data_IF_447685874024
#
_entry.id   IF_447685874024
#
_cell.length_a   1.000
_cell.length_b   1.000
_cell.length_c   1.000
_cell.angle_alpha   90.00
_cell.angle_beta   90.00
_cell.angle_gamma   90.00
#
_symmetry.space_group_name_H-M   'P 1'
#
loop_
_entity.id
_entity.type
_entity.pdbx_description
1 polymer ?
#
# COMPACT_ATOMS: atom_id res chain seq x y z
N UNK A 1 -22.03 -13.71 15.55
CA UNK A 1 -21.02 -13.75 15.26
C UNK A 1 -21.14 -13.58 13.58
N UNK A 2 -20.84 -12.84 12.71
CA UNK A 2 -20.35 -12.89 11.30
C UNK A 2 -18.77 -13.60 10.87
N UNK A 3 -18.77 -14.28 10.28
CA UNK A 3 -17.34 -15.32 9.97
C UNK A 3 -17.05 -14.18 8.88
N UNK A 4 -15.65 -14.18 8.65
CA UNK A 4 -15.29 -13.88 7.42
C UNK A 4 -13.95 -14.79 7.00
N UNK A 5 -14.13 -15.10 5.61
CA UNK A 5 -13.04 -15.86 5.51
C UNK A 5 -11.59 -15.31 5.55
N UNK A 6 -11.14 -13.71 5.40
CA UNK A 6 -10.16 -12.89 5.40
C UNK A 6 -10.41 -12.22 6.70
N UNK A 7 -9.48 -11.88 6.72
CA UNK A 7 -9.45 -10.58 8.12
C UNK A 7 -7.63 -10.26 8.25
N UNK A 8 -7.86 -9.09 7.79
CA UNK A 8 -6.58 -7.44 7.84
C UNK A 8 -6.67 -6.97 8.93
N UNK A 9 -5.62 -6.60 9.61
CA UNK A 9 -5.65 -6.49 10.86
C UNK A 9 -4.37 -5.14 10.83
N UNK A 10 -4.77 -3.72 10.38
CA UNK A 10 -4.41 -2.75 10.25
C UNK A 10 -4.20 -2.09 8.70
N UNK A 11 -5.04 -1.16 8.46
CA UNK A 11 -5.42 -0.33 7.07
C UNK A 11 -4.09 0.42 6.30
N UNK A 12 -3.20 0.09 6.84
CA UNK A 12 -1.99 0.56 6.84
C UNK A 12 -1.12 0.24 5.17
N UNK A 13 0.35 0.68 4.63
CA UNK A 13 0.48 0.17 3.41
C UNK A 13 0.33 -1.23 3.09
N UNK A 14 1.07 -2.35 4.03
CA UNK A 14 0.53 -3.29 3.71
C UNK A 14 -0.08 -4.27 3.77
N UNK A 15 -1.45 -3.51 4.59
CA UNK A 15 -2.47 -4.39 4.86
C UNK A 15 -4.02 -4.19 3.42
N UNK A 16 -3.88 -2.99 3.09
CA UNK A 16 -4.23 -2.41 1.71
C UNK A 16 -3.95 -3.16 0.85
N UNK A 17 -2.42 -2.93 0.75
CA UNK A 17 -1.49 -3.69 -0.58
C UNK A 17 -2.15 -4.80 -0.96
N UNK A 18 -1.80 -6.16 0.19
CA UNK A 18 -2.83 -7.21 0.26
C UNK A 18 -3.81 -7.45 -0.39
N UNK A 19 -5.06 -6.49 0.70
CA UNK A 19 -6.19 -5.97 -0.01
C UNK A 19 -6.68 -6.25 -1.44
N UNK A 20 -6.17 -5.37 -1.73
CA UNK A 20 -5.47 -4.87 -3.35
C UNK A 20 -5.79 -6.19 -4.11
N UNK A 21 -4.11 -7.08 -3.97
CA UNK A 21 -3.56 -7.80 -4.50
C UNK A 21 -4.82 -9.16 -4.57
N UNK A 22 -5.21 -9.24 -3.40
CA UNK A 22 -6.50 -10.56 -3.21
C UNK A 22 -7.58 -9.81 -4.15
N UNK A 23 -8.07 -8.86 -4.38
CA UNK A 23 -9.25 -7.99 -5.27
C UNK A 23 -8.98 -8.52 -6.50
N UNK A 24 -7.32 -7.91 -6.77
CA UNK A 24 -7.19 -7.74 -8.29
C UNK A 24 -7.02 -9.30 -8.75
N UNK A 25 -6.70 -10.40 -8.50
CA UNK A 25 -6.37 -11.69 -8.53
C UNK A 25 -7.82 -12.59 -8.44
N UNK A 26 -8.77 -11.97 -8.19
CA UNK A 26 -9.96 -12.36 -8.15
C UNK A 26 -9.79 -13.49 -7.16
N UNK A 27 -9.47 -13.45 -5.62
CA UNK A 27 -9.67 -14.21 -4.50
C UNK A 27 -10.49 -13.83 -3.67
N UNK A 28 -11.09 -12.46 -4.17
CA UNK A 28 -13.01 -12.66 -3.52
C UNK A 28 -13.68 -12.88 -4.04
N UNK A 29 -13.78 -13.58 -4.94
CA UNK A 29 -15.09 -13.88 -5.79
C UNK A 29 -16.14 -14.30 -5.04
N UNK A 30 -15.58 -15.05 -3.77
CA UNK A 30 -16.30 -16.40 -3.57
C UNK A 30 -15.56 -16.07 -2.01
N UNK A 31 -15.60 -15.04 -1.59
CA UNK A 31 -14.55 -15.21 -0.24
C UNK A 31 -14.71 -13.82 0.68
N UNK A 32 -14.76 -13.79 1.86
CA UNK A 32 -15.35 -12.11 2.32
C UNK A 32 -13.81 -11.93 3.15
N UNK A 33 -13.65 -10.87 2.58
CA UNK A 33 -12.36 -9.57 3.72
C UNK A 33 -13.23 -8.83 4.44
N UNK A 34 -12.78 -8.64 6.02
CA UNK A 34 -12.41 -7.69 6.85
C UNK A 34 -11.63 -6.91 7.07
N UNK A 35 -11.45 -5.87 6.71
CA UNK A 35 -10.53 -5.00 7.43
C UNK A 35 -10.50 -4.04 8.19
N UNK A 36 -9.72 -3.79 9.48
CA UNK A 36 -9.75 -3.36 10.63
C UNK A 36 -8.95 -2.53 10.63
N UNK A 37 -9.12 -1.15 11.11
CA UNK A 37 -8.28 -0.01 10.88
C UNK A 37 -8.89 0.94 11.74
N UNK A 38 -8.11 1.95 12.71
CA UNK A 38 -8.93 2.65 13.43
C UNK A 38 -9.21 3.84 13.15
N UNK A 39 -8.10 4.16 12.02
CA UNK A 39 -8.14 5.75 11.70
C UNK A 39 -9.10 6.09 10.91
N UNK A 40 -9.89 7.37 10.88
CA UNK A 40 -11.26 8.03 10.27
C UNK A 40 -10.82 8.36 8.87
N UNK A 41 -9.56 8.83 8.68
CA UNK A 41 -9.47 9.29 7.40
C UNK A 41 -8.50 8.92 6.83
N UNK A 42 -7.95 8.80 5.36
CA UNK A 42 -6.63 8.73 4.52
C UNK A 42 -6.22 9.58 4.30
N UNK A 43 -5.12 9.87 5.08
CA UNK A 43 -4.48 11.67 4.36
C UNK A 43 -2.72 11.11 3.62
N UNK A 44 -2.89 12.15 3.25
CA UNK A 44 -0.93 12.12 2.76
C UNK A 44 -0.36 12.83 3.74
N UNK A 45 0.08 11.75 4.74
CA UNK A 45 0.67 11.69 5.95
C UNK A 45 1.86 10.84 6.41
N UNK A 46 2.18 9.86 5.08
CA UNK A 46 3.18 9.18 5.14
C UNK A 46 4.74 9.54 3.53
N UNK A 47 5.02 9.06 3.84
CA UNK A 47 6.78 8.90 2.70
C UNK A 47 6.81 7.51 2.50
N UNK A 48 6.85 6.91 1.89
CA UNK A 48 7.51 5.49 1.62
C UNK A 48 7.74 5.74 0.18
N UNK A 49 9.26 4.73 0.37
CA UNK A 49 10.30 4.58 -0.60
C UNK A 49 10.91 3.49 -0.72
N UNK A 50 10.59 2.74 -1.64
CA UNK A 50 11.47 1.74 -1.97
C UNK A 50 12.86 1.62 -3.10
N UNK A 51 13.69 0.61 -3.62
CA UNK A 51 13.79 0.12 -4.86
C UNK A 51 12.95 -0.67 -5.76
N UNK A 52 12.95 -0.29 -6.72
CA UNK A 52 11.80 -0.69 -7.88
C UNK A 52 12.60 -2.31 -8.37
N UNK A 53 12.36 -3.23 -7.71
CA UNK A 53 13.19 -4.60 -8.14
C UNK A 53 12.46 -4.73 -9.14
N UNK A 54 11.10 -5.36 -8.71
CA UNK A 54 9.63 -5.83 -10.13
C UNK A 54 8.71 -4.70 -10.52
N UNK A 55 7.99 -4.79 -11.55
CA UNK A 55 7.05 -4.36 -11.49
C UNK A 55 6.21 -3.91 -10.76
N UNK A 56 5.11 -2.93 -10.04
CA UNK A 56 4.13 -2.97 -9.44
C UNK A 56 3.11 -2.34 -10.13
N UNK A 57 2.11 -2.45 -9.45
CA UNK A 57 0.31 -1.89 -9.80
C UNK A 57 0.64 -0.23 -9.23
N UNK A 58 1.81 0.54 -9.14
CA UNK A 58 1.51 1.57 -8.65
C UNK A 58 2.79 2.44 -8.81
N UNK A 59 2.67 2.59 -9.85
CA UNK A 59 3.75 3.47 -11.31
C UNK A 59 3.08 4.94 -11.61
N UNK A 60 1.58 5.02 -11.25
CA UNK A 60 0.57 5.90 -11.36
C UNK A 60 0.76 6.84 -9.86
N UNK A 61 1.25 6.28 -8.69
CA UNK A 61 1.18 6.83 -7.22
C UNK A 61 2.40 7.57 -7.30
N UNK A 62 4.00 7.33 -8.31
CA UNK A 62 5.11 7.54 -7.99
C UNK A 62 5.13 8.88 -7.76
N UNK A 63 5.61 9.24 -6.64
CA UNK A 63 5.68 10.76 -6.82
C UNK A 63 7.08 11.13 -7.33
N UNK A 64 8.60 10.64 -6.90
CA UNK A 64 9.75 10.51 -7.84
C UNK A 64 10.45 9.35 -7.63
N UNK A 65 10.92 9.22 -8.85
CA UNK A 65 12.28 7.88 -9.05
C UNK A 65 13.35 8.56 -9.65
N UNK A 66 14.43 8.00 -8.84
CA UNK A 66 15.96 8.17 -8.50
C UNK A 66 16.91 7.41 -9.10
N UNK A 67 17.62 7.31 -10.32
CA UNK A 67 18.96 6.69 -10.76
C UNK A 67 20.13 6.64 -10.20
N UNK A 68 19.93 7.52 -9.48
CA UNK A 68 21.80 8.37 -8.50
C UNK A 68 21.21 8.46 -7.69
N UNK A 69 21.87 8.37 -6.25
CA UNK A 69 22.03 9.05 -5.27
C UNK A 69 23.80 8.76 -4.43
N UNK A 70 24.05 9.50 -3.76
CA UNK A 70 25.00 10.46 -2.96
C UNK A 70 24.99 10.19 -1.46
N UNK A 71 26.21 9.17 -1.35
CA UNK A 71 26.30 9.52 0.43
C UNK A 71 27.50 10.53 0.57
N UNK A 72 27.54 11.28 1.55
CA UNK A 72 28.28 12.32 2.02
C UNK A 72 28.59 11.92 3.70
N UNK A 73 30.07 12.08 3.68
CA UNK A 73 30.53 11.94 5.72
C UNK A 73 31.53 13.21 5.44
N UNK A 74 32.38 12.87 6.63
CA UNK A 74 32.99 14.45 6.69
C UNK A 74 34.18 14.17 6.05
N UNK A 75 34.51 13.15 5.29
CA UNK A 75 36.09 13.01 4.79
C UNK A 75 35.72 12.79 3.36
N UNK A 76 34.39 11.89 2.62
CA UNK A 76 34.47 12.11 1.36
C UNK A 76 32.69 12.11 0.93
N UNK A 77 32.79 12.05 -0.11
CA UNK A 77 31.52 11.48 -0.64
C UNK A 77 31.03 10.45 -1.94
N UNK A 78 30.48 9.95 -1.97
CA UNK A 78 30.31 8.42 -3.09
C UNK A 78 28.65 8.81 -3.71
N UNK A 79 29.46 8.91 -5.16
CA UNK A 79 27.64 8.82 -5.94
C UNK A 79 27.52 7.09 -6.11
N UNK A 80 26.78 6.98 -6.39
CA UNK A 80 25.96 5.45 -6.39
C UNK A 80 24.98 5.48 -7.43
N UNK A 81 25.04 4.76 -8.31
CA UNK A 81 24.41 4.87 -9.55
C UNK A 81 23.08 3.33 -9.62
N UNK A 82 21.91 3.59 -10.01
CA UNK A 82 21.17 2.93 -9.37
C UNK A 82 19.86 2.85 -10.60
N UNK A 83 20.98 2.39 -11.68
CA UNK A 83 19.78 2.35 -12.86
C UNK A 83 18.86 1.22 -13.15
N UNK A 84 19.44 0.54 -12.44
CA UNK A 84 18.66 -0.99 -13.19
C UNK A 84 17.67 -1.49 -11.73
N UNK A 85 17.64 -0.59 -10.61
CA UNK A 85 16.71 -0.72 -9.89
C UNK A 85 16.75 0.64 -9.31
N UNK A 86 16.14 1.68 -9.68
CA UNK A 86 15.89 3.03 -9.04
C UNK A 86 15.26 2.86 -7.57
N UNK A 87 15.71 3.90 -6.72
CA UNK A 87 14.86 4.54 -6.03
C UNK A 87 13.73 5.30 -6.02
N UNK A 88 12.73 4.92 -5.32
CA UNK A 88 10.92 5.57 -5.63
C UNK A 88 10.49 5.68 -4.54
N UNK A 89 10.07 6.86 -4.40
CA UNK A 89 8.95 7.12 -3.83
C UNK A 89 7.50 7.34 -4.03
N UNK A 90 6.51 7.19 -3.44
CA UNK A 90 5.73 6.88 -4.02
C UNK A 90 4.48 7.86 -2.95
N UNK A 91 3.59 8.36 -3.65
CA UNK A 91 2.58 9.77 -3.15
C UNK A 91 1.77 8.74 -2.07
N UNK A 92 1.50 8.93 -0.44
CA UNK A 92 0.40 8.36 0.02
C UNK A 92 -0.54 8.98 -0.05
N UNK A 93 -1.26 9.88 -0.45
CA UNK A 93 -2.77 10.23 -1.08
C UNK A 93 -2.99 9.81 -2.06
N UNK A 94 -1.91 9.39 -3.08
CA UNK A 94 -2.81 8.67 -4.81
C UNK A 94 -2.92 7.34 -4.48
N UNK A 95 -1.96 6.55 -3.03
CA UNK A 95 -1.97 5.29 -2.88
C UNK A 95 -2.77 5.04 -2.36
N UNK A 96 -3.39 6.02 -0.96
CA UNK A 96 -4.71 5.05 -0.80
C UNK A 96 -5.97 5.68 -1.25
N UNK A 97 -5.43 6.64 -2.00
CA UNK A 97 -6.97 6.82 -3.40
C UNK A 97 -7.30 5.58 -4.05
N UNK A 98 -6.16 5.24 -4.69
CA UNK A 98 -6.60 4.38 -5.90
C UNK A 98 -6.92 3.25 -4.83
N UNK A 99 -6.55 2.38 -4.05
CA UNK A 99 -6.66 1.46 -3.37
C UNK A 99 -8.23 1.24 -2.71
N UNK A 100 -8.84 2.29 -1.90
CA UNK A 100 -9.81 2.15 -1.32
C UNK A 100 -11.33 2.94 -2.54
N UNK A 101 -10.33 3.75 -3.45
CA UNK A 101 -11.81 3.50 -4.50
C UNK A 101 -12.03 2.18 -5.02
N UNK A 102 -10.88 1.57 -5.48
CA UNK A 102 -11.26 -0.29 -5.60
C UNK A 102 -12.08 -0.95 -4.87
N UNK A 103 -11.36 -0.73 -3.59
CA UNK A 103 -12.08 -1.80 -2.42
C UNK A 103 -13.63 -1.81 -2.57
N UNK A 104 -13.76 -0.50 -2.26
CA UNK A 104 -14.74 0.21 -1.72
C UNK A 104 -16.12 -0.32 -2.90
N UNK A 105 -15.90 -1.14 -3.97
CA UNK A 105 -16.29 -1.04 -5.08
C UNK A 105 -16.68 -2.77 -4.97
N UNK A 106 -16.27 -3.80 -4.16
CA UNK A 106 -16.57 -4.90 -3.62
C UNK A 106 -16.88 -5.06 -2.70
N UNK A 107 -18.16 -5.86 -2.94
CA UNK A 107 -19.16 -5.99 -1.88
C UNK A 107 -18.78 -6.72 -1.00
N UNK A 108 -17.45 -7.54 -1.22
CA UNK A 108 -17.09 -8.80 -0.56
C UNK A 108 -16.12 -8.22 0.70
N UNK A 109 -15.97 -6.84 0.54
CA UNK A 109 -14.92 -6.65 1.71
C UNK A 109 -15.72 -5.48 2.49
N UNK A 110 -15.10 -5.95 3.79
CA UNK A 110 -15.85 -4.49 4.71
C UNK A 110 -14.98 -3.90 5.71
N UNK A 111 -15.09 -2.70 5.71
CA UNK A 111 -14.22 -1.88 6.50
C UNK A 111 -14.61 -1.78 8.12
N UNK A 112 -13.90 -1.89 9.26
CA UNK A 112 -14.37 -1.83 10.64
C UNK A 112 -13.47 -1.26 11.25
N UNK A 113 -14.17 0.20 12.26
CA UNK A 113 -13.09 0.57 12.97
C UNK A 113 -12.56 -0.44 14.11
N UNK A 114 -12.98 -1.31 14.76
CA UNK A 114 -12.83 -1.81 15.93
C UNK A 114 -12.84 -3.42 15.75
N UNK A 115 -11.76 -4.77 16.09
CA UNK A 115 -12.09 -5.55 16.11
C UNK A 115 -13.66 -6.01 16.64
N UNK A 116 -14.28 -5.57 17.64
CA UNK A 116 -14.77 -5.88 18.58
C UNK A 116 -16.22 -5.85 17.41
N UNK A 117 -16.18 -5.09 16.31
CA UNK A 117 -17.50 -4.69 15.03
C UNK A 117 -17.52 -6.23 14.13
N UNK A 118 -16.83 -6.95 14.63
CA UNK A 118 -16.73 -8.18 13.56
C UNK A 118 -17.83 -9.24 13.90
N UNK A 119 -18.28 -8.90 15.50
CA UNK A 119 -18.97 -9.92 16.28
C UNK A 119 -20.62 -9.57 15.68
#
# INVERSE_FOLDING_TARGET
MKEYDFVIIGGGCAGLSLAYELDTHNKLNDKTLAIVETREEYKRDKTWSFWKVNEHNFNDCIKKSWKQFSIKTNSETKVIKCDQFPYESIDSGLFYDKINTRLKKNKNIKFFKNINDLN
#
